data_IF_446243965195
#
_entry.id   IF_446243965195
#
_cell.length_a   1.000
_cell.length_b   1.000
_cell.length_c   1.000
_cell.angle_alpha   90.00
_cell.angle_beta   90.00
_cell.angle_gamma   90.00
#
_symmetry.space_group_name_H-M   'P 1'
#
loop_
_entity.id
_entity.type
_entity.pdbx_description
1 polymer ?
#
# COMPACT_ATOMS: atom_id res chain seq x y z
N UNK A 1 -38.16 6.54 -4.63
CA UNK A 1 -37.14 5.45 -4.01
C UNK A 1 -36.71 4.61 -5.92
N UNK A 2 -36.02 5.07 -6.28
CA UNK A 2 -35.34 4.85 -7.50
C UNK A 2 -34.69 2.96 -7.44
N UNK A 3 -35.21 2.11 -7.11
CA UNK A 3 -34.56 0.52 -6.70
C UNK A 3 -33.39 0.08 -8.22
N UNK A 4 -33.75 0.56 -9.08
CA UNK A 4 -32.79 -0.02 -10.64
C UNK A 4 -31.96 1.25 -10.97
N UNK A 5 -31.83 2.08 -9.77
CA UNK A 5 -30.51 3.13 -9.84
C UNK A 5 -29.42 2.86 -9.11
N UNK A 6 -29.86 2.02 -8.17
CA UNK A 6 -29.17 1.78 -6.71
C UNK A 6 -28.94 0.77 -6.86
N UNK A 7 -29.32 -0.11 -8.03
CA UNK A 7 -28.71 -1.78 -8.08
C UNK A 7 -27.90 -1.48 -8.98
N UNK A 8 -27.83 -0.54 -9.95
CA UNK A 8 -26.40 0.02 -11.01
C UNK A 8 -25.50 0.29 -10.50
N UNK A 9 -25.36 1.30 -9.55
CA UNK A 9 -24.48 2.05 -8.86
C UNK A 9 -23.87 0.90 -8.17
N UNK A 10 -24.54 -0.01 -6.97
CA UNK A 10 -23.77 -0.75 -6.41
C UNK A 10 -23.06 -1.83 -7.33
N UNK A 11 -23.90 -2.52 -8.85
CA UNK A 11 -22.72 -3.20 -9.72
C UNK A 11 -21.42 -2.45 -9.92
N UNK A 12 -21.57 -1.42 -10.42
CA UNK A 12 -20.85 -0.25 -10.71
C UNK A 12 -19.48 -0.19 -9.85
N UNK A 13 -19.68 -0.31 -8.46
CA UNK A 13 -19.44 0.09 -7.63
C UNK A 13 -18.43 -1.70 -7.41
N UNK A 14 -18.98 -2.60 -7.66
CA UNK A 14 -18.43 -3.85 -6.85
C UNK A 14 -17.10 -4.44 -8.30
N UNK A 15 -17.85 -3.96 -9.60
CA UNK A 15 -16.84 -3.91 -10.72
C UNK A 15 -15.68 -3.30 -10.95
N UNK A 16 -15.51 -1.48 -10.50
CA UNK A 16 -14.47 -0.94 -10.36
C UNK A 16 -14.06 -1.75 -9.00
N UNK A 17 -14.48 -2.30 -7.84
CA UNK A 17 -13.26 -2.52 -6.81
C UNK A 17 -12.73 -4.25 -7.33
N UNK A 18 -13.43 -5.03 -7.87
CA UNK A 18 -12.78 -5.88 -8.42
C UNK A 18 -11.75 -5.51 -9.35
N UNK A 19 -12.04 -5.37 -10.40
CA UNK A 19 -10.60 -4.48 -11.31
C UNK A 19 -9.52 -3.88 -10.38
N UNK A 20 -9.68 -3.14 -8.98
CA UNK A 20 -8.32 -2.27 -8.35
C UNK A 20 -8.04 -3.23 -7.60
N UNK A 21 -8.55 -4.11 -7.10
CA UNK A 21 -8.08 -5.05 -5.75
C UNK A 21 -7.33 -6.37 -6.79
N UNK A 22 -7.99 -6.72 -7.71
CA UNK A 22 -7.02 -8.16 -8.48
C UNK A 22 -5.32 -7.91 -8.82
N UNK A 23 -4.83 -7.01 -8.97
CA UNK A 23 -3.83 -6.70 -9.09
C UNK A 23 -2.76 -6.83 -7.61
N UNK A 24 -3.60 -6.56 -6.65
CA UNK A 24 -2.97 -6.84 -5.35
C UNK A 24 -3.65 -8.60 -4.30
N UNK A 25 -4.39 -8.99 -5.12
CA UNK A 25 -4.52 -9.81 -4.83
C UNK A 25 -3.53 -11.16 -5.59
N UNK A 26 -3.32 -10.88 -6.85
CA UNK A 26 -2.32 -11.58 -7.20
C UNK A 26 -0.67 -11.02 -6.87
N UNK A 27 -0.40 -10.44 -6.10
CA UNK A 27 0.39 -9.72 -5.42
C UNK A 27 1.04 -10.54 -4.24
N UNK A 28 -0.43 -10.70 -3.39
CA UNK A 28 -0.44 -11.56 -2.20
C UNK A 28 -0.43 -12.65 -2.44
N UNK A 29 -0.90 -13.46 -3.68
CA UNK A 29 -0.56 -15.13 -4.06
C UNK A 29 0.74 -14.93 -4.00
N UNK A 30 1.13 -14.35 -5.21
CA UNK A 30 2.74 -14.15 -5.33
C UNK A 30 3.75 -14.21 -4.20
N UNK A 31 3.15 -13.27 -3.42
CA UNK A 31 3.89 -13.04 -2.18
C UNK A 31 3.74 -14.39 -1.02
N UNK A 32 2.96 -15.48 -1.22
CA UNK A 32 3.10 -16.71 -0.82
C UNK A 32 4.08 -17.91 -1.43
N UNK A 33 4.17 -17.71 -2.43
CA UNK A 33 5.18 -18.81 -3.46
C UNK A 33 7.12 -18.19 -3.29
N UNK A 34 7.86 -19.63 -4.04
CA UNK A 34 8.96 -19.16 -4.12
C UNK A 34 9.07 -18.27 -5.44
N UNK A 35 10.17 -17.05 -4.91
CA UNK A 35 10.43 -16.70 -6.37
C UNK A 35 11.02 -17.36 -7.53
N UNK A 36 11.36 -18.50 -7.77
CA UNK A 36 11.68 -19.41 -8.83
C UNK A 36 10.44 -19.85 -9.04
N UNK A 37 9.76 -19.79 -8.61
CA UNK A 37 8.09 -20.59 -9.55
C UNK A 37 7.18 -19.75 -9.67
N UNK A 38 7.32 -18.54 -9.36
CA UNK A 38 6.26 -17.47 -10.16
C UNK A 38 7.07 -17.24 -11.42
N UNK A 39 8.32 -17.63 -12.19
CA UNK A 39 8.86 -17.52 -13.27
C UNK A 39 7.95 -18.98 -14.20
N UNK A 40 7.48 -19.77 -13.65
CA UNK A 40 7.60 -20.84 -14.40
C UNK A 40 6.40 -21.42 -14.19
N UNK A 41 5.36 -21.02 -13.49
CA UNK A 41 4.03 -21.37 -13.16
C UNK A 41 3.24 -20.30 -12.75
N UNK A 42 1.97 -19.75 -13.23
CA UNK A 42 0.98 -19.36 -12.90
C UNK A 42 0.26 -20.14 -11.59
N UNK A 43 0.33 -19.59 -10.50
CA UNK A 43 -0.33 -20.52 -9.08
C UNK A 43 -1.39 -19.62 -8.35
N UNK A 44 -2.57 -20.46 -8.71
CA UNK A 44 -3.82 -19.49 -8.27
C UNK A 44 -4.33 -20.02 -7.14
N UNK A 45 -3.21 -20.33 -6.17
CA UNK A 45 -3.56 -21.17 -4.74
C UNK A 45 -2.31 -20.35 -4.05
N UNK A 46 -2.80 -20.40 -2.48
CA UNK A 46 -1.57 -20.32 -2.01
C UNK A 46 -0.81 -21.22 -1.30
N UNK A 47 0.41 -21.11 -1.70
CA UNK A 47 1.24 -21.93 -1.15
C UNK A 47 1.66 -22.17 0.26
N UNK A 48 2.25 -23.87 0.25
CA UNK A 48 2.78 -23.69 1.75
C UNK A 48 3.72 -23.40 2.69
N UNK A 49 4.54 -22.16 2.02
CA UNK A 49 5.46 -21.77 2.75
C UNK A 49 5.99 -20.36 2.88
N UNK A 50 4.09 -20.15 3.42
CA UNK A 50 3.72 -18.59 3.96
C UNK A 50 4.76 -17.85 4.84
N UNK A 51 5.01 -19.07 6.28
CA UNK A 51 5.45 -18.95 7.68
C UNK A 51 6.96 -18.70 7.43
N UNK A 52 7.77 -19.46 6.48
CA UNK A 52 9.32 -19.53 6.51
C UNK A 52 9.34 -18.60 5.55
N UNK A 53 8.68 -18.70 4.32
CA UNK A 53 9.57 -17.00 3.38
C UNK A 53 9.00 -15.36 4.25
N UNK A 54 8.21 -15.44 4.99
CA UNK A 54 7.93 -14.58 5.75
C UNK A 54 9.13 -14.01 6.61
N UNK A 55 9.19 -14.92 7.58
CA UNK A 55 10.14 -15.05 9.00
C UNK A 55 11.50 -14.47 8.10
N UNK A 56 11.87 -15.32 7.34
CA UNK A 56 13.13 -15.03 6.48
C UNK A 56 13.41 -13.81 5.87
N UNK A 57 12.09 -13.18 4.98
CA UNK A 57 12.35 -11.98 4.83
C UNK A 57 12.28 -11.12 5.24
N UNK A 58 11.38 -11.18 6.61
CA UNK A 58 11.36 -10.02 7.76
C UNK A 58 12.33 -10.12 8.61
N UNK A 59 13.11 -11.13 9.39
CA UNK A 59 14.35 -11.13 9.89
C UNK A 59 15.54 -11.05 9.30
N UNK A 60 15.85 -12.17 8.58
CA UNK A 60 17.44 -12.15 7.95
C UNK A 60 17.87 -11.63 6.70
N UNK A 61 16.96 -11.39 5.87
CA UNK A 61 16.35 -10.75 4.14
C UNK A 61 16.76 -11.64 3.44
N UNK A 62 15.99 -11.49 2.32
CA UNK A 62 16.55 -11.84 1.34
C UNK A 62 17.98 -11.94 0.48
N UNK A 63 19.00 -12.82 0.04
CA UNK A 63 19.74 -13.02 -0.24
C UNK A 63 19.53 -11.89 -1.69
N UNK A 64 18.92 -11.83 -2.18
CA UNK A 64 18.43 -10.94 -3.17
C UNK A 64 18.15 -9.56 -3.28
N UNK A 65 18.46 -9.08 -1.65
CA UNK A 65 18.17 -7.66 -1.30
C UNK A 65 19.57 -6.97 -0.50
N UNK A 66 20.57 -7.93 -0.77
CA UNK A 66 22.02 -7.62 0.00
C UNK A 66 21.60 -8.12 1.79
N UNK A 67 20.77 -8.59 1.78
CA UNK A 67 20.80 -8.85 3.59
C UNK A 67 20.04 -8.09 4.43
N UNK A 68 20.04 -7.25 4.18
CA UNK A 68 18.86 -6.24 4.51
C UNK A 68 17.84 -6.05 5.25
N UNK A 69 17.30 -6.64 6.61
CA UNK A 69 16.07 -7.16 6.41
C UNK A 69 14.77 -5.94 6.14
N UNK A 70 13.98 -6.84 5.94
CA UNK A 70 12.70 -5.77 5.42
C UNK A 70 11.98 -5.46 6.33
N UNK A 71 12.00 -5.83 7.62
CA UNK A 71 11.16 -4.86 8.56
C UNK A 71 11.88 -3.85 9.37
N UNK A 72 13.30 -3.70 9.01
CA UNK A 72 14.00 -2.33 9.08
C UNK A 72 13.67 -1.17 7.90
N UNK A 73 13.71 -2.28 6.69
CA UNK A 73 13.40 -0.97 5.67
C UNK A 73 11.63 -0.26 5.91
N UNK A 74 10.85 -1.10 6.27
CA UNK A 74 9.42 -0.66 7.00
C UNK A 74 9.79 0.63 7.59
N UNK A 75 10.42 0.08 8.64
CA UNK A 75 10.67 0.81 10.13
C UNK A 75 11.04 1.92 9.62
N UNK A 76 12.19 2.33 8.46
CA UNK A 76 12.75 3.41 7.89
C UNK A 76 12.06 4.11 7.28
N UNK A 77 10.88 3.74 6.65
CA UNK A 77 9.89 4.11 5.77
C UNK A 77 8.98 4.82 6.55
N UNK A 78 8.46 4.11 7.48
CA UNK A 78 7.33 4.32 8.59
C UNK A 78 7.99 5.82 9.32
N UNK A 79 8.70 5.94 9.67
CA UNK A 79 9.44 7.01 10.45
C UNK A 79 9.57 8.67 9.75
N UNK A 80 10.21 8.25 7.85
CA UNK A 80 10.29 9.52 6.99
C UNK A 80 8.40 9.63 7.02
N UNK A 81 7.97 8.58 6.63
CA UNK A 81 6.31 9.23 6.30
C UNK A 81 5.91 9.74 7.44
N UNK A 82 5.92 9.67 8.48
CA UNK A 82 5.42 9.98 9.69
C UNK A 82 5.64 11.39 9.66
N UNK A 83 7.16 11.50 9.42
CA UNK A 83 8.03 13.07 9.64
C UNK A 83 7.58 13.60 8.51
N UNK A 84 7.57 13.44 7.81
CA UNK A 84 6.97 13.61 6.29
C UNK A 84 5.80 14.35 6.30
N UNK A 85 4.32 13.78 6.81
CA UNK A 85 3.14 13.76 6.89
C UNK A 85 2.69 14.80 8.15
N UNK A 86 3.29 14.76 9.28
CA UNK A 86 3.32 15.72 10.51
C UNK A 86 4.03 16.80 9.90
N UNK A 87 5.25 17.56 9.29
CA UNK A 87 6.06 18.33 8.95
C UNK A 87 4.79 18.92 7.79
N UNK A 88 4.51 18.01 7.24
CA UNK A 88 3.26 19.04 5.86
C UNK A 88 2.39 19.50 6.37
N UNK A 89 1.32 18.66 7.21
CA UNK A 89 0.14 19.22 8.10
C UNK A 89 0.27 20.43 8.56
N UNK A 90 1.60 20.74 9.57
CA UNK A 90 2.07 21.48 10.37
C UNK A 90 2.15 22.96 9.76
N UNK A 91 2.93 22.88 8.84
CA UNK A 91 2.90 24.18 7.85
C UNK A 91 1.87 24.19 6.91
N UNK A 92 0.93 23.49 6.18
CA UNK A 92 -0.03 23.28 6.04
C UNK A 92 -1.37 24.26 6.02
N UNK A 93 -1.44 23.88 7.62
CA UNK A 93 -2.09 24.59 8.68
C UNK A 93 -1.97 25.78 8.70
N UNK A 94 -0.65 26.51 9.23
CA UNK A 94 -0.22 27.58 9.50
C UNK A 94 -0.18 28.29 8.46
N UNK A 95 0.53 27.95 7.22
CA UNK A 95 -0.23 28.62 5.98
C UNK A 95 -1.46 29.02 5.41
N UNK A 96 -2.70 28.16 6.08
CA UNK A 96 -4.12 28.42 5.85
C UNK A 96 -4.20 29.31 6.92
N UNK A 97 -4.00 28.83 8.05
CA UNK A 97 -4.65 30.06 9.06
C UNK A 97 -3.83 31.56 8.69
N UNK A 98 -2.45 31.79 8.10
CA UNK A 98 -1.95 33.15 8.07
C UNK A 98 -2.89 33.37 6.84
N UNK A 99 -3.28 33.01 5.53
CA UNK A 99 -4.20 33.23 4.59
C UNK A 99 -5.17 33.65 4.75
N UNK A 100 -6.15 33.16 6.22
CA UNK A 100 -7.35 33.29 6.48
C UNK A 100 -7.51 34.35 6.95
N UNK A 101 -6.70 34.83 8.23
CA UNK A 101 -6.38 35.61 9.24
C UNK A 101 -5.33 36.70 8.79
N UNK A 102 -4.78 36.91 8.47
CA UNK A 102 -3.48 38.02 8.08
C UNK A 102 -4.22 38.35 6.80
N UNK A 103 -4.47 39.52 6.71
CA UNK A 103 -4.18 40.55 5.17
C UNK A 103 -2.65 40.84 5.02
N UNK A 104 -2.16 40.20 3.80
CA UNK A 104 -0.73 40.16 3.06
C UNK A 104 -0.62 41.27 2.21
N UNK A 105 -0.37 42.36 1.81
CA UNK A 105 -0.24 43.09 1.15
C UNK A 105 0.30 42.32 -0.46
N UNK A 106 0.81 41.55 -0.71
CA UNK A 106 0.59 40.85 -2.29
C UNK A 106 -0.09 39.45 -2.43
N UNK A 107 -1.29 39.56 -2.30
CA UNK A 107 -2.43 38.45 -2.32
C UNK A 107 -1.75 38.12 -3.85
#
# INVERSE_FOLDING_TARGET
NRPTLNALTHVTLVIGIVIVIFPIYIAFVASTHEARDILMTVQGWFGTNFIENYSTVLEKGKASTGSISVALMMWNSLVMALGIVVGKISISILSAYAIVYFRFPFR
#
